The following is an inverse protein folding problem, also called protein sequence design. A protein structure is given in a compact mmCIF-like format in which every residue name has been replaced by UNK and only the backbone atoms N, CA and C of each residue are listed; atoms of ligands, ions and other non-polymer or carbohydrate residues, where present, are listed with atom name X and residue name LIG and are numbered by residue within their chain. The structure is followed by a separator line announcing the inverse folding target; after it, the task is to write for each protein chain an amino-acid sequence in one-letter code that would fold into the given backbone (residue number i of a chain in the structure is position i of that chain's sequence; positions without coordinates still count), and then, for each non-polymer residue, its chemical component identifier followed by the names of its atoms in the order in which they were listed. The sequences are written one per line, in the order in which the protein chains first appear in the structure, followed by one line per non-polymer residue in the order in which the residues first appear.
data_IF_274260209283
#
_entry.id   IF_274260209283
#
_cell.length_a   1.000
_cell.length_b   1.000
_cell.length_c   1.000
_cell.angle_alpha   90.00
_cell.angle_beta   90.00
_cell.angle_gamma   90.00
#
_symmetry.space_group_name_H-M   'P 1'
#
loop_
_entity.id
_entity.type
_entity.pdbx_description
1 polymer ?
#
# COMPACT_ATOMS: atom_id res chain seq x y z
N UNK A 1 -4.36 -0.47 15.35
CA UNK A 1 -3.13 -0.17 16.36
C UNK A 1 -1.74 -0.17 15.67
N UNK A 2 -0.62 -0.05 16.22
CA UNK A 2 0.64 -0.30 15.35
C UNK A 2 0.30 -1.72 15.03
N UNK A 3 1.07 -2.13 13.59
CA UNK A 3 1.36 -3.00 13.10
C UNK A 3 2.69 -3.96 12.62
N UNK A 4 3.52 -4.48 12.06
CA UNK A 4 4.64 -4.70 11.72
C UNK A 4 4.87 -6.16 10.87
N UNK A 5 5.38 -6.34 9.92
CA UNK A 5 5.22 -7.44 8.71
C UNK A 5 6.11 -6.91 7.66
N UNK A 6 6.72 -8.53 6.51
CA UNK A 6 7.60 -8.09 6.09
C UNK A 6 6.69 -7.60 4.58
N UNK A 7 7.54 -7.06 3.46
CA UNK A 7 7.10 -7.24 2.21
C UNK A 7 6.56 -8.90 1.56
N UNK A 8 7.08 -9.48 2.08
CA UNK A 8 6.32 -11.04 1.06
C UNK A 8 5.43 -11.43 2.07
N UNK A 9 5.49 -11.21 3.15
CA UNK A 9 4.38 -11.73 4.34
C UNK A 9 3.16 -11.17 4.02
N UNK A 10 2.80 -9.67 2.99
CA UNK A 10 1.88 -8.99 2.81
C UNK A 10 1.22 -9.67 1.68
N UNK A 11 1.61 -10.44 0.86
CA UNK A 11 1.41 -11.09 -0.38
C UNK A 11 0.59 -12.40 -0.09
N UNK A 12 -0.63 -12.48 -1.18
CA UNK A 12 -1.53 -13.28 -0.65
C UNK A 12 -1.72 -14.22 -1.83
N UNK A 13 -1.23 -15.70 -1.98
CA UNK A 13 -0.86 -16.11 -3.23
C UNK A 13 -2.11 -17.21 -3.48
N UNK A 14 -3.31 -15.72 -3.88
CA UNK A 14 -4.67 -16.80 -5.01
C UNK A 14 -4.45 -17.29 -5.59
N UNK A 15 -5.04 -18.94 -6.47
CA UNK A 15 -4.88 -19.70 -7.00
C UNK A 15 -4.63 -18.68 -8.05
N UNK A 16 -5.05 -17.83 -9.06
CA UNK A 16 -5.00 -16.98 -9.86
C UNK A 16 -5.08 -15.67 -9.21
N UNK A 17 -3.24 -15.31 -9.59
CA UNK A 17 -2.63 -14.06 -9.15
C UNK A 17 -3.36 -12.51 -9.24
N UNK A 18 -3.83 -11.90 -7.94
CA UNK A 18 -4.78 -10.65 -8.27
C UNK A 18 -4.33 -9.94 -7.42
N UNK A 19 -5.02 -8.50 -7.21
CA UNK A 19 -4.43 -7.63 -6.48
C UNK A 19 -5.05 -7.90 -4.80
N UNK A 20 -3.67 -8.05 -3.76
CA UNK A 20 -3.75 -8.09 -2.70
C UNK A 20 -2.58 -7.14 -1.86
N UNK A 21 -3.07 -7.57 -0.34
CA UNK A 21 -2.43 -6.45 0.79
C UNK A 21 -2.29 -5.12 0.74
N UNK A 22 -3.78 -4.64 0.28
CA UNK A 22 -4.18 -3.47 0.44
C UNK A 22 -4.52 -3.36 1.95
N UNK A 23 -4.19 -2.20 2.06
CA UNK A 23 -4.08 -1.66 3.72
C UNK A 23 -5.14 -0.40 4.07
N UNK A 24 -6.04 -0.20 4.48
CA UNK A 24 -6.98 1.26 4.33
C UNK A 24 -7.04 1.76 6.00
N UNK A 25 -7.34 3.17 5.98
CA UNK A 25 -7.18 3.63 7.24
C UNK A 25 -6.02 4.08 7.69
N UNK A 26 -5.15 4.07 7.11
CA UNK A 26 -3.49 4.26 7.28
C UNK A 26 -3.12 5.43 7.74
N UNK A 27 -2.27 6.28 8.96
CA UNK A 27 -1.96 7.20 9.23
C UNK A 27 -0.66 7.32 8.76
N UNK A 28 0.41 6.53 8.65
CA UNK A 28 1.35 6.27 8.31
C UNK A 28 2.11 4.75 7.89
N UNK A 29 2.61 4.38 7.25
CA UNK A 29 3.59 3.92 6.95
C UNK A 29 4.90 3.62 6.56
N UNK A 30 5.89 2.83 6.87
CA UNK A 30 7.16 2.66 7.40
C UNK A 30 7.78 1.31 6.65
N UNK A 31 8.69 1.76 5.45
CA UNK A 31 9.52 0.56 5.24
C UNK A 31 10.72 0.54 5.31
N UNK A 32 11.23 -0.43 5.84
CA UNK A 32 12.87 -0.05 6.41
C UNK A 32 13.59 -1.59 5.69
N UNK A 33 14.97 -1.39 5.69
CA UNK A 33 15.75 -2.57 5.48
C UNK A 33 16.31 -3.52 7.09
N UNK A 34 16.98 -4.35 7.18
CA UNK A 34 17.92 -4.90 8.25
C UNK A 34 18.29 -3.78 9.07
N UNK A 35 19.56 -2.85 8.55
CA UNK A 35 20.19 -1.92 8.94
C UNK A 35 19.18 -0.83 9.86
N UNK A 36 17.80 -1.26 9.23
CA UNK A 36 17.28 0.31 9.49
C UNK A 36 16.93 1.49 9.44
N UNK A 37 17.59 1.71 7.98
CA UNK A 37 17.39 2.52 6.99
C UNK A 37 16.14 2.35 5.95
N UNK A 38 15.17 3.22 5.70
CA UNK A 38 14.11 3.49 5.05
C UNK A 38 13.32 4.42 4.64
N UNK A 39 11.93 4.50 4.21
CA UNK A 39 11.58 5.20 4.05
C UNK A 39 9.80 5.44 5.08
N UNK A 40 9.88 6.86 5.51
CA UNK A 40 8.60 6.54 6.57
C UNK A 40 7.20 7.48 5.64
N UNK A 41 6.70 7.25 5.28
CA UNK A 41 4.80 7.78 4.66
C UNK A 41 4.16 8.56 5.08
N UNK A 42 3.64 9.61 5.48
CA UNK A 42 2.60 10.14 6.45
C UNK A 42 1.54 10.46 5.48
N UNK A 43 0.35 10.28 5.44
CA UNK A 43 -0.88 10.77 5.36
C UNK A 43 -1.31 12.30 6.35
N UNK A 44 -1.69 13.15 5.16
CA UNK A 44 -2.08 13.97 6.05
C UNK A 44 -3.57 14.05 6.46
N UNK A 45 -4.76 12.87 6.31
CA UNK A 45 -5.48 12.38 6.81
C UNK A 45 -5.68 11.19 7.12
N UNK A 46 -5.77 10.52 6.23
CA UNK A 46 -5.62 8.92 5.82
C UNK A 46 -5.63 8.65 4.28
N UNK A 47 -5.13 6.91 4.40
CA UNK A 47 -4.11 6.87 3.11
C UNK A 47 -4.66 5.19 2.75
N UNK A 48 -4.69 4.73 1.73
CA UNK A 48 -4.23 3.12 1.57
C UNK A 48 -3.18 3.55 1.17
N UNK A 49 -2.55 1.83 1.41
CA UNK A 49 -0.89 1.18 0.90
C UNK A 49 -1.03 -0.23 0.76
N UNK A 50 -0.19 -0.13 -0.44
CA UNK A 50 0.25 -1.97 -0.43
C UNK A 50 1.79 -1.28 -0.78
N UNK A 51 2.14 -2.82 -0.41
CA UNK A 51 3.58 -3.06 -0.94
C UNK A 51 4.12 -4.49 -1.63
N UNK A 52 4.71 -4.57 -2.81
CA UNK A 52 5.16 -5.59 -3.30
C UNK A 52 6.46 -5.71 -3.86
N UNK A 53 6.49 -7.31 -4.02
CA UNK A 53 8.11 -7.29 -4.70
C UNK A 53 7.58 -7.32 -6.58
N UNK A 54 6.19 -7.25 -6.31
CA UNK A 54 6.13 -7.42 -8.37
C UNK A 54 4.99 -6.19 -8.71
N UNK A 55 5.17 -6.24 -9.99
CA UNK A 55 4.42 -4.70 -10.40
C UNK A 55 2.92 -5.30 -10.54
N UNK A 56 2.15 -4.68 -10.48
CA UNK A 56 0.41 -4.89 -10.93
C UNK A 56 0.52 -5.27 -12.39
N UNK A 57 1.26 -4.92 -13.06
CA UNK A 57 1.13 -5.82 -14.60
C UNK A 57 1.94 -7.39 -14.14
N UNK A 58 2.55 -7.35 -13.44
CA UNK A 58 3.36 -8.58 -13.24
C UNK A 58 2.69 -9.39 -12.41
N UNK A 59 1.28 -9.24 -11.88
CA UNK A 59 0.39 -9.48 -11.12
C UNK A 59 -0.70 -10.35 -12.51
N UNK A 60 -0.85 -9.25 -13.26
CA UNK A 60 -2.18 -9.58 -13.94
C UNK A 60 -1.86 -10.55 -15.28
N UNK A 61 -0.51 -10.56 -15.64
CA UNK A 61 0.31 -11.25 -16.46
C UNK A 61 0.40 -12.91 -16.46
N UNK A 62 0.04 -13.08 -15.08
CA UNK A 62 0.55 -14.51 -14.70
C UNK A 62 -0.73 -15.33 -14.10
N UNK A 63 -1.20 -16.57 -14.33
CA UNK A 63 -1.96 -17.48 -14.26
C UNK A 63 -2.16 -17.97 -13.11
N UNK A 64 -0.91 -18.27 -12.88
CA UNK A 64 -0.49 -19.10 -11.20
C UNK A 64 0.29 -18.64 -10.68
N UNK A 65 1.02 -18.67 -9.62
CA UNK A 65 1.61 -17.80 -8.56
C UNK A 65 3.35 -17.98 -9.08
N UNK A 66 3.54 -19.25 -9.32
CA UNK A 66 4.64 -19.71 -10.08
C UNK A 66 5.19 -18.77 -11.18
N UNK A 67 4.29 -18.23 -11.84
CA UNK A 67 4.42 -17.29 -12.75
C UNK A 67 4.70 -15.98 -12.59
N UNK A 68 4.77 -15.59 -11.85
CA UNK A 68 4.66 -14.07 -11.33
C UNK A 68 6.53 -13.95 -11.70
N UNK A 69 6.49 -12.44 -12.58
CA UNK A 69 7.70 -12.19 -12.79
C UNK A 69 8.16 -11.28 -11.35
N UNK A 70 8.51 -11.33 -10.51
CA UNK A 70 9.19 -11.47 -9.19
C UNK A 70 10.38 -10.37 -9.38
N UNK A 71 10.58 -9.14 -8.46
CA UNK A 71 11.43 -8.12 -8.81
C UNK A 71 12.34 -7.93 -7.64
N UNK A 72 13.53 -7.58 -7.76
CA UNK A 72 14.90 -6.92 -6.78
C UNK A 72 13.95 -5.84 -5.97
N UNK A 73 13.37 -5.01 -6.58
CA UNK A 73 12.64 -3.49 -6.26
C UNK A 73 11.30 -4.01 -5.41
N UNK A 74 10.97 -3.04 -4.37
CA UNK A 74 9.59 -3.02 -4.34
C UNK A 74 8.84 -1.73 -4.30
N UNK A 75 7.83 -2.25 -4.80
CA UNK A 75 6.53 -1.42 -5.59
C UNK A 75 5.85 -1.08 -4.47
N UNK A 76 5.80 0.11 -3.58
CA UNK A 76 4.93 0.66 -2.74
C UNK A 76 3.64 1.90 -2.99
N UNK A 77 2.56 1.10 -3.07
CA UNK A 77 1.37 2.01 -3.77
C UNK A 77 1.13 2.96 -2.34
N UNK A 78 0.57 4.43 -2.59
CA UNK A 78 0.17 5.36 -1.30
C UNK A 78 -1.02 5.77 -2.19
N UNK A 79 -2.02 5.43 -2.13
CA UNK A 79 -3.38 5.94 -2.71
C UNK A 79 -3.89 6.64 -1.83
N UNK A 80 -4.93 7.49 -2.34
CA UNK A 80 -6.23 8.28 -2.12
C UNK A 80 -7.38 7.60 -1.51
N UNK A 81 -7.60 6.36 -2.39
CA UNK A 81 -8.62 5.08 -2.14
C UNK A 81 -8.59 4.05 -3.56
N UNK A 82 -9.04 3.20 -3.31
CA UNK A 82 -9.26 2.19 -4.11
C UNK A 82 -10.89 1.64 -4.18
N UNK A 83 -11.20 1.71 -5.29
CA UNK A 83 -12.26 0.82 -5.59
C UNK A 83 -12.52 -0.27 -4.86
N UNK A 84 -13.66 -0.68 -4.13
CA UNK A 84 -13.85 -1.71 -3.20
C UNK A 84 -14.45 -3.18 -4.40
N UNK A 85 -14.11 -4.19 -4.22
CA UNK A 85 -13.84 -5.71 -4.48
C UNK A 85 -15.64 -5.81 -5.42
N UNK A 86 -16.20 -6.12 -4.39
CA UNK A 86 -17.95 -6.09 -5.55
C UNK A 86 -17.68 -7.58 -5.33
N UNK A 87 -18.94 -8.08 -5.80
CA UNK A 87 -18.60 -9.90 -6.45
C UNK A 87 -19.06 -9.85 -7.42
N UNK A 88 -18.76 -9.23 -8.64
CA UNK A 88 -18.93 -9.50 -9.71
C UNK A 88 -18.98 -10.44 -10.84
N UNK A 89 -17.82 -11.48 -10.20
CA UNK A 89 -17.80 -13.02 -10.78
C UNK A 89 -19.17 -13.59 -10.24
N UNK A 90 -19.95 -13.31 -9.72
CA UNK A 90 -21.18 -14.31 -9.26
C UNK A 90 -22.31 -13.29 -8.12
N UNK A 91 -22.24 -11.86 -8.99
CA UNK A 91 -23.27 -11.04 -7.65
C UNK A 91 -23.42 -9.65 -8.74
N UNK A 92 -23.71 -8.91 -7.35
CA UNK A 92 -23.73 -7.67 -7.96
C UNK A 92 -22.23 -6.86 -7.77
N UNK A 93 -22.04 -6.08 -8.54
CA UNK A 93 -20.81 -5.30 -8.66
C UNK A 93 -20.22 -4.44 -7.28
N UNK A 94 -19.51 -3.52 -7.08
CA UNK A 94 -19.33 -2.92 -6.10
C UNK A 94 -20.25 -1.92 -5.45
N UNK A 95 -20.77 -1.61 -4.45
CA UNK A 95 -21.82 -0.57 -4.05
C UNK A 95 -21.23 0.59 -4.42
N UNK A 96 -21.99 1.42 -4.97
CA UNK A 96 -21.98 3.28 -5.19
C UNK A 96 -21.14 3.71 -4.01
N UNK A 97 -21.17 3.58 -2.76
CA UNK A 97 -20.52 4.38 -1.79
C UNK A 97 -19.12 3.45 -1.87
N UNK A 98 -18.91 2.53 -2.19
CA UNK A 98 -17.00 1.99 -2.45
C UNK A 98 -16.95 2.05 -3.91
N UNK A 99 -17.39 2.97 -4.67
CA UNK A 99 -16.60 3.16 -5.92
C UNK A 99 -15.69 4.69 -5.95
N UNK A 100 -15.17 4.44 -6.80
CA UNK A 100 -13.67 5.56 -7.09
C UNK A 100 -14.59 6.67 -8.23
N UNK A 101 -15.00 7.65 -7.91
CA UNK A 101 -15.75 8.64 -9.27
C UNK A 101 -14.61 9.85 -9.31
N UNK A 102 -14.21 9.88 -11.07
CA UNK A 102 -13.54 10.89 -11.52
C UNK A 102 -14.65 12.10 -10.90
N UNK A 103 -13.70 12.75 -9.72
CA UNK A 103 -14.17 14.13 -8.81
C UNK A 103 -12.80 14.87 -8.43
N UNK A 104 -13.09 15.94 -8.18
CA UNK A 104 -11.89 16.71 -7.76
C UNK A 104 -11.36 16.23 -6.35
N UNK A 105 -10.24 16.05 -5.97
CA UNK A 105 -9.84 14.76 -5.37
C UNK A 105 -8.48 16.16 -4.73
N UNK A 106 -8.04 16.05 -3.30
CA UNK A 106 -6.74 16.48 -3.03
C UNK A 106 -5.93 15.09 -2.32
N UNK A 107 -4.77 14.96 -2.16
CA UNK A 107 -4.03 14.19 -1.78
C UNK A 107 -2.79 14.53 -1.49
N UNK A 108 -2.69 14.15 0.04
CA UNK A 108 -1.34 15.01 0.59
C UNK A 108 -0.47 13.66 1.27
N UNK A 109 0.46 13.14 0.92
CA UNK A 109 1.26 12.32 1.53
C UNK A 109 3.13 13.15 1.86
N UNK A 110 3.58 13.11 3.11
CA UNK A 110 4.82 13.39 3.54
C UNK A 110 5.65 12.32 3.44
N UNK A 111 6.63 12.27 2.46
CA UNK A 111 7.69 11.45 2.91
C UNK A 111 8.72 11.69 3.44
N UNK A 112 9.84 10.90 4.50
CA UNK A 112 10.60 11.08 5.15
C UNK A 112 11.55 10.16 5.16
N UNK A 113 12.93 10.34 5.49
CA UNK A 113 13.95 9.36 5.69
C UNK A 113 14.01 8.41 7.12
N UNK A 114 14.28 7.60 6.79
CA UNK A 114 14.19 6.50 8.51
C UNK A 114 16.19 6.79 8.68
N UNK A 115 16.43 6.58 9.53
CA UNK A 115 17.56 6.12 10.10
C UNK A 115 17.83 5.13 11.16
N UNK A 116 18.65 4.60 11.24
CA UNK A 116 19.15 3.47 12.58
C UNK A 116 18.44 3.73 13.68
N UNK A 117 17.79 3.27 14.46
CA UNK A 117 17.14 3.73 15.54
C UNK A 117 15.90 4.84 15.45
N UNK A 118 15.66 5.44 14.64
CA UNK A 118 14.40 6.28 14.92
C UNK A 118 13.32 4.98 15.08
N UNK A 119 12.83 5.84 15.93
CA UNK A 119 11.01 5.56 15.42
C UNK A 119 9.96 6.32 14.78
N UNK A 120 9.11 5.40 13.57
CA UNK A 120 8.26 5.75 13.26
C UNK A 120 6.95 6.08 13.92
N UNK A 121 6.74 5.87 14.57
CA UNK A 121 5.33 6.15 15.36
C UNK A 121 5.57 7.39 16.17
N UNK A 122 6.85 7.75 16.19
CA UNK A 122 6.95 9.07 16.92
C UNK A 122 7.27 9.95 15.81
N UNK A 123 8.08 9.80 15.21
CA UNK A 123 8.91 10.60 13.56
C UNK A 123 7.28 10.92 12.88
N UNK A 124 6.22 10.00 12.69
CA UNK A 124 5.01 10.42 11.90
C UNK A 124 4.18 11.59 12.94
N UNK A 125 4.36 11.81 14.08
CA UNK A 125 3.54 12.55 14.67
C UNK A 125 3.84 14.08 14.77
N UNK A 126 5.07 14.75 13.46
CA UNK A 126 5.46 15.14 13.34
C UNK A 126 4.98 16.02 11.77
N UNK A 127 4.03 16.28 11.60
CA UNK A 127 3.23 16.64 10.25
C UNK A 127 3.89 18.57 10.28
N UNK A 128 4.93 18.33 10.63
CA UNK A 128 5.33 20.08 10.09
C UNK A 128 5.31 20.26 8.68
N UNK A 129 4.67 21.19 8.44
CA UNK A 129 4.48 22.31 6.89
C UNK A 129 5.87 22.68 6.77
N UNK A 130 6.28 21.96 5.88
CA UNK A 130 7.81 23.10 5.18
C UNK A 130 7.10 23.52 3.91
N UNK A 131 6.19 24.77 3.81
CA UNK A 131 6.04 25.45 2.75
C UNK A 131 5.83 24.72 1.27
#
# INVERSE_FOLDING_TARGET
GVYSTTVDEMFVPYLRPQECGNHTDVRWTALRDEEGWGLLAIAAHVMEFSAHRCTPHDLEAAGHPHEIRWRDEIYLHLDYKQRGLGGASCGPDTLPQYEVWPEHASFEVILKPLKPGDDPATKSKYKHHVI
#
